data_IF_701254167535
#
_entry.id   IF_701254167535
#
_cell.length_a   1.000
_cell.length_b   1.000
_cell.length_c   1.000
_cell.angle_alpha   90.00
_cell.angle_beta   90.00
_cell.angle_gamma   90.00
#
_symmetry.space_group_name_H-M   'P 1'
#
loop_
_entity.id
_entity.type
_entity.pdbx_description
1 polymer ?
#
# COMPACT_ATOMS: atom_id res chain seq x y z
N UNK A 1 20.09 -48.07 -35.75
CA UNK A 1 20.75 -46.50 -35.03
C UNK A 1 20.30 -45.29 -34.88
N UNK A 2 20.38 -45.01 -33.45
CA UNK A 2 19.58 -43.53 -33.78
C UNK A 2 20.50 -42.66 -33.91
N UNK A 3 20.01 -41.22 -35.15
CA UNK A 3 20.98 -40.43 -34.97
C UNK A 3 20.04 -39.56 -33.78
N UNK A 4 21.08 -38.92 -33.01
CA UNK A 4 21.73 -37.94 -32.18
C UNK A 4 21.25 -37.35 -33.30
N UNK A 5 20.88 -35.99 -32.99
CA UNK A 5 20.75 -34.69 -33.57
C UNK A 5 21.13 -33.29 -32.59
N UNK A 6 22.66 -33.27 -32.91
CA UNK A 6 23.35 -32.24 -32.62
C UNK A 6 22.56 -30.69 -32.22
N UNK A 7 22.73 -29.75 -31.27
CA UNK A 7 22.49 -28.55 -31.01
C UNK A 7 23.80 -27.83 -32.15
N UNK A 8 22.84 -26.81 -33.46
CA UNK A 8 23.53 -25.86 -34.29
C UNK A 8 24.02 -25.12 -33.37
N UNK A 9 25.30 -24.53 -33.65
CA UNK A 9 25.79 -23.06 -33.05
C UNK A 9 24.77 -21.88 -33.69
N UNK A 10 24.52 -21.99 -34.50
CA UNK A 10 23.52 -21.00 -35.05
C UNK A 10 22.28 -20.59 -34.41
N UNK A 11 21.74 -22.35 -34.00
CA UNK A 11 20.44 -22.12 -33.42
C UNK A 11 20.84 -21.64 -31.78
N UNK A 12 21.92 -21.79 -31.28
CA UNK A 12 22.33 -21.18 -29.63
C UNK A 12 22.42 -19.35 -29.88
N UNK A 13 22.92 -18.82 -31.19
CA UNK A 13 22.72 -17.47 -31.42
C UNK A 13 21.92 -17.06 -31.71
N UNK A 14 21.16 -17.62 -31.93
CA UNK A 14 19.62 -17.04 -32.53
C UNK A 14 18.81 -16.72 -31.43
N UNK A 15 18.48 -17.67 -30.52
CA UNK A 15 17.98 -17.92 -29.10
C UNK A 15 18.43 -16.43 -27.92
N UNK A 16 20.03 -16.52 -28.19
CA UNK A 16 20.56 -16.02 -26.80
C UNK A 16 19.63 -14.21 -27.88
N UNK A 17 20.07 -13.98 -29.03
CA UNK A 17 19.91 -12.36 -29.91
C UNK A 17 18.28 -12.27 -28.88
N UNK A 18 17.23 -13.63 -29.43
CA UNK A 18 16.26 -13.04 -29.23
C UNK A 18 15.99 -12.76 -27.79
N UNK A 19 16.46 -13.97 -26.57
CA UNK A 19 16.39 -13.27 -25.02
C UNK A 19 16.93 -11.85 -25.19
N UNK A 20 18.20 -11.52 -25.95
CA UNK A 20 18.61 -9.98 -25.06
C UNK A 20 17.99 -9.01 -25.81
N UNK A 21 17.00 -9.02 -26.96
CA UNK A 21 15.92 -7.62 -27.40
C UNK A 21 14.83 -8.16 -26.67
N UNK A 22 14.42 -8.81 -25.97
CA UNK A 22 13.42 -9.19 -25.08
C UNK A 22 14.02 -8.50 -23.63
N UNK A 23 14.82 -9.10 -23.11
CA UNK A 23 15.30 -8.51 -22.13
C UNK A 23 15.51 -6.65 -22.07
N UNK A 24 16.48 -6.80 -22.93
CA UNK A 24 16.39 -4.87 -22.90
C UNK A 24 15.61 -3.89 -22.92
N UNK A 25 14.32 -4.74 -23.29
CA UNK A 25 12.99 -3.93 -23.82
C UNK A 25 12.03 -4.10 -22.03
N UNK A 26 11.96 -5.80 -21.50
CA UNK A 26 11.19 -5.63 -20.11
C UNK A 26 11.51 -5.13 -19.28
N UNK A 27 13.07 -4.99 -18.74
CA UNK A 27 14.26 -4.72 -17.67
C UNK A 27 13.57 -3.20 -17.43
N UNK A 28 13.87 -2.19 -18.10
CA UNK A 28 13.75 -1.38 -18.18
C UNK A 28 11.97 -0.79 -17.98
N UNK A 29 10.72 -1.67 -18.35
CA UNK A 29 9.63 -1.62 -18.12
C UNK A 29 9.00 -1.60 -16.65
N UNK A 30 9.65 -2.86 -16.18
CA UNK A 30 9.56 -3.31 -15.20
C UNK A 30 10.15 -2.66 -14.42
N UNK A 31 11.14 -2.20 -14.52
CA UNK A 31 11.57 -1.34 -13.45
C UNK A 31 10.27 0.06 -12.82
N UNK A 32 10.30 1.20 -14.09
CA UNK A 32 9.52 1.90 -13.93
C UNK A 32 7.95 1.38 -13.56
N UNK A 33 7.58 0.50 -14.02
CA UNK A 33 5.96 0.17 -13.77
C UNK A 33 6.47 -0.48 -12.06
N UNK A 34 7.61 -0.79 -11.41
CA UNK A 34 7.05 -1.02 -9.86
C UNK A 34 7.34 0.56 -8.99
N UNK A 35 8.32 0.76 -9.45
CA UNK A 35 8.25 2.65 -8.86
C UNK A 35 7.04 3.16 -9.28
N UNK A 36 6.01 3.14 -10.14
CA UNK A 36 4.61 3.83 -10.18
C UNK A 36 3.72 3.79 -9.50
N UNK A 37 3.57 1.75 -9.30
CA UNK A 37 2.92 1.03 -8.50
C UNK A 37 3.19 1.95 -6.99
N UNK A 38 4.09 1.56 -6.60
CA UNK A 38 4.31 2.32 -4.71
C UNK A 38 3.41 3.61 -4.85
N UNK A 39 3.79 4.27 -5.66
CA UNK A 39 3.03 5.58 -5.40
C UNK A 39 1.97 6.11 -5.76
N UNK A 40 0.98 4.95 -6.59
CA UNK A 40 -0.43 5.09 -6.66
C UNK A 40 -1.04 4.68 -5.10
N UNK A 41 -0.49 3.02 -4.80
CA UNK A 41 -0.84 2.30 -3.66
C UNK A 41 -0.97 3.54 -2.31
N UNK A 42 0.26 4.53 -2.81
CA UNK A 42 0.32 5.10 -1.35
C UNK A 42 -0.99 6.45 -1.23
N UNK A 43 -1.30 7.15 -3.04
CA UNK A 43 -1.95 7.88 -3.04
C UNK A 43 -3.24 7.42 -2.52
N UNK A 44 -3.91 5.98 -3.19
CA UNK A 44 -4.78 5.80 -2.82
C UNK A 44 -5.26 5.32 -0.74
N UNK A 45 -4.09 5.15 -0.64
CA UNK A 45 -4.00 4.66 1.12
C UNK A 45 -4.55 6.29 1.86
N UNK A 46 -3.60 7.23 1.02
CA UNK A 46 -3.93 8.76 1.95
C UNK A 46 -5.31 9.57 1.62
N UNK A 47 -5.74 8.94 0.28
CA UNK A 47 -7.16 8.89 0.53
C UNK A 47 -8.19 8.54 1.21
N UNK A 48 -8.25 7.02 1.39
CA UNK A 48 -8.57 6.35 2.54
C UNK A 48 -8.45 7.15 4.13
N UNK A 49 -7.14 7.46 4.27
CA UNK A 49 -6.75 8.00 5.70
C UNK A 49 -7.61 9.69 5.71
N UNK A 50 -7.68 10.24 4.77
CA UNK A 50 -8.42 12.01 4.88
C UNK A 50 -9.78 11.73 4.98
N UNK A 51 -10.37 10.75 4.50
CA UNK A 51 -11.90 10.39 4.53
C UNK A 51 -11.74 10.22 6.22
N UNK A 52 -11.27 9.46 5.94
CA UNK A 52 -11.62 8.75 8.34
C UNK A 52 -11.45 9.97 9.02
N UNK A 53 -10.35 10.56 8.37
CA UNK A 53 -10.26 12.02 9.24
C UNK A 53 -11.14 12.91 9.78
N UNK A 54 -11.47 13.11 8.09
CA UNK A 54 -13.02 14.12 7.74
C UNK A 54 -14.18 13.33 8.34
N UNK A 55 -14.76 12.62 8.40
CA UNK A 55 -15.53 11.50 9.24
C UNK A 55 -15.33 11.93 11.23
N UNK A 56 -14.10 11.82 11.13
CA UNK A 56 -14.18 11.91 12.27
C UNK A 56 -14.14 13.46 13.18
N UNK A 57 -13.20 14.43 11.92
CA UNK A 57 -13.98 15.75 12.44
C UNK A 57 -15.51 16.15 12.46
N UNK A 58 -15.82 15.02 11.69
CA UNK A 58 -17.72 15.91 11.52
C UNK A 58 -18.23 15.09 12.84
N UNK A 59 -17.64 13.86 13.41
CA UNK A 59 -18.23 13.55 14.75
C UNK A 59 -17.93 14.09 15.87
N UNK A 60 -16.36 14.82 16.06
CA UNK A 60 -15.52 15.41 16.97
C UNK A 60 -15.68 16.73 16.88
N UNK A 61 -17.54 17.97 16.49
CA UNK A 61 -16.92 19.14 16.33
C UNK A 61 -15.95 19.60 15.68
N UNK A 62 -15.14 19.44 14.34
CA UNK A 62 -14.46 19.81 13.90
C UNK A 62 -12.55 19.36 14.27
N UNK A 63 -12.96 18.61 15.74
CA UNK A 63 -11.67 18.28 16.02
C UNK A 63 -10.83 16.97 15.55
N UNK A 64 -9.53 17.28 15.00
CA UNK A 64 -8.94 16.62 14.82
C UNK A 64 -8.53 14.87 15.68
N UNK A 65 -7.85 14.06 15.17
CA UNK A 65 -7.67 12.94 16.50
C UNK A 65 -5.90 13.45 16.77
N UNK A 66 -5.93 13.22 18.15
CA UNK A 66 -4.70 13.91 18.99
C UNK A 66 -3.43 12.66 18.19
N UNK A 67 -2.68 13.28 18.29
CA UNK A 67 -1.10 12.72 17.88
C UNK A 67 -1.19 11.33 18.63
N UNK A 68 -0.94 11.87 19.88
CA UNK A 68 -0.12 10.20 20.83
C UNK A 68 -1.85 8.96 20.87
N UNK A 69 -3.02 9.57 20.40
CA UNK A 69 -3.82 8.30 20.50
C UNK A 69 -4.48 8.37 18.87
N UNK A 70 -3.80 8.86 17.85
CA UNK A 70 -4.10 8.73 16.51
C UNK A 70 -5.01 7.51 16.08
N UNK A 71 -4.08 6.69 16.21
CA UNK A 71 -4.01 5.27 15.45
C UNK A 71 -5.63 4.46 16.28
N UNK A 72 -5.55 4.28 17.41
CA UNK A 72 -6.61 4.31 18.57
C UNK A 72 -8.27 4.87 18.18
N UNK A 73 -7.64 6.19 18.02
CA UNK A 73 -9.23 7.24 17.66
C UNK A 73 -9.65 6.82 16.33
N UNK A 74 -9.14 6.63 15.41
CA UNK A 74 -9.37 6.12 13.75
C UNK A 74 -9.86 4.50 13.73
N UNK A 75 -9.02 3.72 14.87
CA UNK A 75 -9.53 2.55 14.80
C UNK A 75 -10.28 1.72 16.12
N UNK A 76 -10.84 2.43 16.78
CA UNK A 76 -11.37 2.16 18.14
C UNK A 76 -12.88 3.08 18.06
N UNK A 77 -14.27 3.03 18.73
CA UNK A 77 -14.86 3.38 19.40
C UNK A 77 -14.67 4.74 19.84
N UNK A 78 -14.98 5.75 19.74
CA UNK A 78 -14.83 7.21 20.49
C UNK A 78 -16.37 7.41 21.35
N UNK A 79 -15.91 8.31 21.89
CA UNK A 79 -17.02 9.17 22.92
C UNK A 79 -16.45 10.63 22.14
N UNK A 80 -17.62 11.35 22.55
CA UNK A 80 -17.38 13.11 22.06
C UNK A 80 -16.28 13.42 22.47
N UNK A 81 -15.57 13.20 23.41
CA UNK A 81 -14.45 14.02 23.90
C UNK A 81 -13.16 13.05 23.14
N UNK A 82 -12.86 11.97 22.40
CA UNK A 82 -12.54 10.94 21.65
C UNK A 82 -11.53 10.43 22.63
N UNK A 83 -12.12 9.82 23.41
CA UNK A 83 -11.47 9.05 24.69
C UNK A 83 -11.90 7.60 23.66
N UNK A 84 -10.86 6.76 23.89
CA UNK A 84 -11.46 5.47 22.94
C UNK A 84 -11.64 3.94 23.72
N UNK A 85 -12.83 3.35 23.29
CA UNK A 85 -13.01 1.87 23.79
C UNK A 85 -12.68 1.16 22.44
N UNK A 86 -12.40 -0.31 22.90
CA UNK A 86 -12.40 -1.51 22.19
C UNK A 86 -14.13 -1.94 21.70
N UNK A 87 -15.17 -1.93 22.48
CA UNK A 87 -16.22 -1.91 22.79
C UNK A 87 -17.45 -0.65 22.68
N UNK A 88 -18.32 -0.83 21.70
CA UNK A 88 -18.94 0.46 21.03
C UNK A 88 -20.44 0.31 22.67
N UNK A 89 -20.65 1.22 23.02
CA UNK A 89 -21.79 1.86 24.20
C UNK A 89 -22.22 3.32 23.84
N UNK A 90 -23.18 3.69 24.51
CA UNK A 90 -23.85 4.86 25.04
C UNK A 90 -22.74 5.81 24.97
N UNK A 91 -21.42 5.91 25.90
CA UNK A 91 -20.48 6.74 25.67
C UNK A 91 -19.58 6.92 24.61
N UNK A 92 -19.18 5.41 24.48
CA UNK A 92 -18.34 5.13 22.91
C UNK A 92 -19.12 4.37 21.50
N UNK A 93 -19.71 5.86 21.19
CA UNK A 93 -20.53 5.82 19.85
C UNK A 93 -20.32 5.91 18.50
N UNK A 94 -19.05 6.67 18.75
CA UNK A 94 -18.70 6.86 17.16
C UNK A 94 -17.27 6.50 16.90
N UNK A 95 -17.58 6.11 15.44
CA UNK A 95 -16.20 5.31 14.85
C UNK A 95 -16.74 3.73 14.55
N UNK A 96 -15.75 2.75 14.72
CA UNK A 96 -14.14 3.00 14.27
C UNK A 96 -14.60 3.25 12.40
N UNK A 97 -13.46 4.26 12.21
CA UNK A 97 -13.09 5.10 10.90
C UNK A 97 -12.03 4.06 9.63
N UNK A 98 -11.54 3.78 10.47
CA UNK A 98 -10.71 2.36 9.84
C UNK A 98 -10.24 0.96 10.38
N UNK A 99 -9.99 0.24 10.11
CA UNK A 99 -9.77 -1.28 10.61
C UNK A 99 -8.66 -1.35 10.50
N UNK A 100 -7.51 -0.70 10.22
CA UNK A 100 -6.08 -0.43 10.37
C UNK A 100 -5.79 1.18 9.77
N UNK A 101 -4.51 1.46 10.19
CA UNK A 101 -3.68 2.55 10.17
C UNK A 101 -2.97 1.78 8.62
N UNK A 102 -2.75 2.49 7.58
CA UNK A 102 -2.41 1.85 6.37
C UNK A 102 -0.79 1.94 6.59
N UNK A 103 0.09 1.46 5.78
CA UNK A 103 1.17 1.24 6.53
C UNK A 103 2.15 1.81 5.19
N UNK A 104 3.29 2.32 4.95
CA UNK A 104 3.69 3.20 3.98
C UNK A 104 4.67 2.59 2.72
N UNK A 105 4.20 2.36 2.37
CA UNK A 105 4.41 1.61 0.59
C UNK A 105 5.68 2.09 0.10
N UNK A 106 6.29 3.31 0.44
CA UNK A 106 8.03 3.21 -0.59
C UNK A 106 8.62 4.37 0.59
N UNK A 107 9.37 4.81 0.15
CA UNK A 107 10.42 5.57 0.93
C UNK A 107 11.24 5.08 2.07
N UNK A 108 11.91 5.47 3.16
CA UNK A 108 13.11 5.51 3.66
C UNK A 108 11.71 4.81 5.13
N UNK A 109 10.79 4.50 5.26
CA UNK A 109 9.97 4.81 6.19
C UNK A 109 8.92 3.02 5.87
N UNK A 110 9.14 2.88 4.53
CA UNK A 110 8.81 1.70 3.93
C UNK A 110 8.31 0.15 4.58
N UNK A 111 7.03 0.34 5.35
CA UNK A 111 6.41 -0.64 6.41
C UNK A 111 6.35 -0.46 7.42
N UNK A 112 6.29 1.10 7.89
CA UNK A 112 6.21 1.60 9.00
C UNK A 112 4.56 2.34 8.73
N UNK A 113 4.43 2.08 9.97
CA UNK A 113 2.70 3.10 10.42
C UNK A 113 3.08 4.78 10.67
N UNK A 114 4.14 4.91 10.75
CA UNK A 114 4.74 6.48 11.27
C UNK A 114 5.63 7.03 10.86
#
# INVERSE_FOLDING_TARGET
MKRTRGFSLVELVIVIVIIGVIAAIAVPRISRGAAGAGASALRGDLHVLRNALDMYSAEHGSTYPAILTFEAQLTQFTSDAGATSVTKDATYKYGPYLVAVPVLKVGDGKGSKT
#
